data_IF_509095901100
#
_entry.id   IF_509095901100
#
_cell.length_a   1.000
_cell.length_b   1.000
_cell.length_c   1.000
_cell.angle_alpha   90.00
_cell.angle_beta   90.00
_cell.angle_gamma   90.00
#
_symmetry.space_group_name_H-M   'P 1'
#
loop_
_entity.id
_entity.type
_entity.pdbx_description
1 polymer ?
#
# COMPACT_ATOMS: atom_id res chain seq x y z
N UNK A 1 -19.03 -17.33 31.08
CA UNK A 1 -18.44 -17.78 29.76
C UNK A 1 -18.95 -16.83 28.89
N UNK A 2 -18.31 -15.76 28.53
CA UNK A 2 -18.31 -14.65 27.73
C UNK A 2 -17.81 -14.98 26.16
N UNK A 3 -18.17 -15.09 25.51
CA UNK A 3 -17.57 -15.82 23.99
C UNK A 3 -17.43 -14.53 23.04
N UNK A 4 -16.35 -13.55 24.02
CA UNK A 4 -15.78 -12.31 23.49
C UNK A 4 -14.64 -12.82 22.50
N UNK A 5 -15.58 -13.24 20.81
CA UNK A 5 -14.95 -13.50 19.80
C UNK A 5 -14.11 -11.76 20.01
N UNK A 6 -12.92 -11.39 20.52
CA UNK A 6 -12.05 -10.26 20.42
C UNK A 6 -11.82 -10.24 18.54
N UNK A 7 -12.61 -9.56 17.91
CA UNK A 7 -13.08 -9.49 16.56
C UNK A 7 -11.16 -8.73 15.71
N UNK A 8 -10.29 -9.57 15.91
CA UNK A 8 -9.26 -9.25 15.64
C UNK A 8 -8.94 -9.36 13.97
N UNK A 9 -9.28 -7.97 13.36
CA UNK A 9 -9.04 -7.53 11.74
C UNK A 9 -8.04 -8.49 11.29
N UNK A 10 -8.40 -9.49 10.63
CA UNK A 10 -7.45 -10.04 9.55
C UNK A 10 -6.66 -8.88 9.26
N UNK A 11 -5.13 -9.30 9.03
CA UNK A 11 -4.11 -8.68 7.75
C UNK A 11 -5.03 -8.49 6.31
N UNK A 12 -5.83 -9.14 5.62
CA UNK A 12 -6.42 -9.30 4.34
C UNK A 12 -7.41 -8.30 4.59
N UNK A 13 -7.89 -8.22 5.54
CA UNK A 13 -9.03 -7.17 5.02
C UNK A 13 -8.31 -5.53 5.25
N UNK A 14 -7.60 -5.24 6.14
CA UNK A 14 -6.35 -4.11 6.18
C UNK A 14 -6.07 -3.53 4.86
N UNK A 15 -5.14 -4.75 4.47
CA UNK A 15 -4.49 -4.79 3.27
C UNK A 15 -5.60 -4.25 2.07
N UNK A 16 -7.11 -4.84 1.93
CA UNK A 16 -8.46 -4.58 1.10
C UNK A 16 -8.96 -3.39 1.25
N UNK A 17 -8.88 -2.89 2.86
CA UNK A 17 -9.09 -1.56 3.31
C UNK A 17 -8.28 -0.11 2.70
N UNK A 18 -7.01 -0.89 2.51
CA UNK A 18 -6.20 -0.05 2.43
C UNK A 18 -5.28 0.44 1.25
N UNK A 19 -5.74 -0.59 -0.03
CA UNK A 19 -5.55 -0.85 -1.05
C UNK A 19 -6.16 0.13 -2.37
N UNK A 20 -6.80 1.46 -2.38
CA UNK A 20 -6.89 2.53 -3.26
C UNK A 20 -6.04 3.62 -2.54
N UNK A 21 -5.35 3.62 -0.93
CA UNK A 21 -4.57 4.81 -0.83
C UNK A 21 -3.08 4.28 -1.03
N UNK A 22 -2.63 2.75 -0.75
CA UNK A 22 -1.73 2.10 -1.21
C UNK A 22 -1.35 2.05 -2.90
N UNK A 23 -2.23 1.93 -4.00
CA UNK A 23 -2.21 2.06 -5.15
C UNK A 23 -2.13 3.74 -5.29
N UNK A 24 -2.42 4.55 -5.14
CA UNK A 24 -2.57 5.97 -5.39
C UNK A 24 -1.16 6.14 -4.57
N UNK A 25 -0.43 5.64 -3.77
CA UNK A 25 0.80 6.13 -3.04
C UNK A 25 1.80 5.62 -3.85
N UNK A 26 1.81 4.32 -4.38
CA UNK A 26 2.59 3.60 -5.39
C UNK A 26 2.69 4.56 -6.51
N UNK A 27 1.61 4.55 -7.69
CA UNK A 27 1.64 5.72 -8.64
C UNK A 27 1.88 6.64 -8.68
N UNK A 28 1.78 7.64 -7.45
CA UNK A 28 2.55 8.79 -7.73
C UNK A 28 3.94 8.73 -7.47
N UNK A 29 4.56 7.83 -6.33
CA UNK A 29 5.79 7.56 -6.32
C UNK A 29 6.52 7.01 -7.37
N UNK A 30 5.78 6.23 -8.31
CA UNK A 30 6.45 5.27 -9.58
C UNK A 30 6.99 6.69 -10.65
N UNK A 31 5.80 8.02 -10.63
CA UNK A 31 5.88 9.06 -11.38
C UNK A 31 6.58 9.57 -10.86
N UNK A 32 6.40 10.15 -9.76
CA UNK A 32 7.81 11.41 -9.29
C UNK A 32 8.92 10.60 -9.52
N UNK A 33 9.15 8.92 -9.84
CA UNK A 33 10.58 8.95 -9.60
C UNK A 33 11.04 8.64 -11.06
N UNK A 34 10.08 8.42 -11.98
CA UNK A 34 9.82 8.68 -13.46
C UNK A 34 10.24 10.03 -13.44
N UNK A 35 10.07 10.97 -12.93
CA UNK A 35 10.32 12.43 -13.08
C UNK A 35 12.21 12.72 -13.10
N UNK A 36 12.09 12.12 -12.10
CA UNK A 36 13.70 12.05 -11.29
C UNK A 36 14.77 11.70 -12.01
N UNK A 37 14.26 10.47 -12.80
CA UNK A 37 15.03 9.63 -13.68
C UNK A 37 15.58 10.49 -14.90
N UNK A 38 14.96 11.48 -15.14
CA UNK A 38 14.78 12.30 -16.29
C UNK A 38 16.30 13.18 -15.68
N UNK A 39 16.84 13.19 -14.59
CA UNK A 39 18.09 13.98 -14.31
C UNK A 39 19.40 13.18 -14.61
N UNK A 40 19.25 11.44 -15.14
CA UNK A 40 20.18 10.64 -15.53
C UNK A 40 19.60 10.18 -16.61
N UNK A 41 19.01 11.20 -17.91
CA UNK A 41 18.94 11.27 -19.15
C UNK A 41 17.88 9.93 -19.54
N UNK A 42 17.37 9.23 -18.38
CA UNK A 42 15.95 8.16 -18.70
C UNK A 42 14.90 9.31 -19.03
N UNK A 43 13.78 8.54 -19.98
CA UNK A 43 12.12 9.28 -20.52
C UNK A 43 11.55 8.93 -19.04
N UNK A 44 10.94 10.09 -19.05
CA UNK A 44 9.43 10.57 -17.94
C UNK A 44 9.09 9.45 -18.59
N UNK A 45 8.46 8.56 -16.73
CA UNK A 45 7.11 7.69 -17.04
C UNK A 45 5.98 8.72 -16.95
N UNK A 46 5.04 7.99 -18.05
CA UNK A 46 3.52 8.84 -18.06
C UNK A 46 2.96 8.14 -17.28
N UNK A 47 1.41 9.10 -16.87
CA UNK A 47 0.75 8.51 -15.75
C UNK A 47 0.19 7.57 -15.74
N UNK A 48 -0.15 7.15 -17.04
CA UNK A 48 -1.06 5.94 -17.53
C UNK A 48 -0.21 4.13 -17.03
N UNK A 49 1.66 4.92 -17.36
CA UNK A 49 2.46 3.63 -17.33
C UNK A 49 2.88 3.69 -15.60
N UNK A 50 2.75 4.40 -15.28
CA UNK A 50 2.95 4.27 -13.57
C UNK A 50 1.79 4.32 -13.13
N UNK A 51 0.47 4.30 -13.12
CA UNK A 51 -0.62 3.31 -12.54
C UNK A 51 -0.72 1.90 -13.17
N UNK A 52 -0.01 1.64 -14.29
CA UNK A 52 -0.04 0.23 -15.09
C UNK A 52 0.57 -0.48 -13.48
N UNK A 53 1.85 0.31 -13.88
CA UNK A 53 2.81 -0.50 -12.97
C UNK A 53 2.21 -0.81 -11.33
N UNK A 54 1.51 0.50 -10.69
CA UNK A 54 0.89 0.68 -9.66
C UNK A 54 -0.03 -0.81 -9.60
N UNK A 55 -0.64 -1.50 -10.28
CA UNK A 55 -1.67 -2.57 -10.29
C UNK A 55 -0.75 -4.01 -9.63
N UNK A 56 0.13 -4.17 -10.23
CA UNK A 56 0.85 -5.46 -10.00
C UNK A 56 1.66 -5.32 -8.49
N UNK A 57 1.90 -3.98 -8.24
CA UNK A 57 2.37 -3.40 -6.61
C UNK A 57 1.55 -3.06 -5.68
N UNK A 58 0.17 -2.71 -5.95
CA UNK A 58 -0.49 -2.56 -4.83
C UNK A 58 -0.87 -3.97 -3.85
N UNK A 59 -0.77 -5.00 -4.51
CA UNK A 59 -1.46 -6.07 -3.68
C UNK A 59 0.03 -5.88 -2.56
N UNK A 60 1.55 -6.39 -2.88
CA UNK A 60 2.20 -6.70 -1.56
C UNK A 60 2.44 -5.19 -1.07
N UNK A 61 2.34 -4.25 -1.24
CA UNK A 61 1.95 -3.00 -0.76
C UNK A 61 0.79 -2.69 0.17
N UNK A 62 0.25 -3.15 -0.08
CA UNK A 62 -1.47 -3.27 0.88
C UNK A 62 -1.24 -4.35 1.64
N UNK A 63 -0.56 -5.50 1.61
CA UNK A 63 -0.31 -5.95 2.69
C UNK A 63 0.37 -5.74 3.61
N UNK A 64 1.73 -5.46 2.81
CA UNK A 64 2.69 -4.71 4.07
C UNK A 64 2.20 -3.81 4.98
N UNK A 65 1.26 -2.50 4.19
CA UNK A 65 0.62 -1.80 4.78
C UNK A 65 -0.25 -2.40 6.17
N UNK A 66 -1.13 -3.34 6.06
CA UNK A 66 -1.77 -4.00 6.56
C UNK A 66 -1.02 -4.71 7.54
N UNK A 67 -0.38 -5.34 7.37
CA UNK A 67 0.49 -5.70 8.82
C UNK A 67 1.14 -4.87 9.44
N UNK A 68 1.50 -3.82 8.75
CA UNK A 68 2.19 -2.62 9.78
C UNK A 68 0.66 -2.12 10.72
N UNK A 69 -0.10 -1.58 9.78
CA UNK A 69 -1.78 -1.54 10.65
C UNK A 69 -2.04 -2.48 11.62
N UNK A 70 -1.54 -3.31 11.73
CA UNK A 70 -2.22 -4.58 12.24
C UNK A 70 -1.34 -4.56 13.65
N UNK A 71 -0.26 -4.45 13.47
CA UNK A 71 0.80 -4.04 14.56
C UNK A 71 0.84 -2.64 15.29
N UNK A 72 0.16 -1.98 15.06
CA UNK A 72 -0.06 -0.31 15.56
C UNK A 72 -1.15 -0.74 16.54
N UNK A 73 -2.08 -1.32 15.93
CA UNK A 73 -3.32 -2.11 16.32
C UNK A 73 -3.59 -2.95 18.08
N UNK A 74 -1.84 -3.66 17.75
CA UNK A 74 -1.83 -4.68 18.65
C UNK A 74 -0.80 -4.07 19.56
N UNK A 75 -0.19 -3.14 19.42
CA UNK A 75 0.71 -2.34 20.38
C UNK A 75 -0.22 -1.13 21.30
N UNK A 76 -1.43 -1.16 20.52
CA UNK A 76 -2.41 0.30 21.54
C UNK A 76 -3.46 -1.04 22.30
N UNK A 77 -3.92 -2.15 22.01
CA UNK A 77 -4.80 -3.29 23.07
C UNK A 77 -3.59 -3.22 24.54
N UNK A 78 -2.51 -3.76 24.04
CA UNK A 78 -1.35 -4.26 25.03
C UNK A 78 -1.03 -2.87 26.35
#
# INVERSE_FOLDING_TARGET
MSPGHDARWPVWRLALLLAPFAFGAVAINLFMLGLMAQAVGLSALSPYAAMAWALPLTPPASWAAGRWLRRLMDEAEG
#
